data_IF_154813780876
#
_entry.id   IF_154813780876
#
_cell.length_a   1.000
_cell.length_b   1.000
_cell.length_c   1.000
_cell.angle_alpha   90.00
_cell.angle_beta   90.00
_cell.angle_gamma   90.00
#
_symmetry.space_group_name_H-M   'P 1'
#
loop_
_entity.id
_entity.type
_entity.pdbx_description
1 polymer ?
#
# COMPACT_ATOMS: atom_id res chain seq x y z
N UNK A 1 56.39 29.29 -3.84
CA UNK A 1 55.84 28.11 -2.67
C UNK A 1 55.00 27.20 -3.75
N UNK A 2 55.85 25.83 -3.54
CA UNK A 2 54.83 24.59 -3.78
C UNK A 2 54.11 23.76 -3.12
N UNK A 3 53.30 22.94 -3.10
CA UNK A 3 52.01 22.73 -2.10
C UNK A 3 51.18 22.39 -2.81
N UNK A 4 51.53 21.25 -3.93
CA UNK A 4 50.53 19.80 -3.27
C UNK A 4 49.13 19.89 -3.39
N UNK A 5 48.83 18.75 -4.50
CA UNK A 5 47.67 18.36 -5.20
C UNK A 5 47.41 16.70 -4.34
N UNK A 6 46.62 16.69 -3.58
CA UNK A 6 46.27 15.49 -2.90
C UNK A 6 45.18 14.96 -3.80
N UNK A 7 45.67 13.71 -4.51
CA UNK A 7 45.10 12.47 -5.27
C UNK A 7 44.90 11.43 -4.11
N UNK A 8 43.11 11.75 -3.65
CA UNK A 8 42.70 10.43 -2.75
C UNK A 8 42.02 9.60 -4.23
N UNK A 9 42.46 8.29 -3.69
CA UNK A 9 42.29 7.45 -4.67
C UNK A 9 41.29 6.65 -3.75
N UNK A 10 39.44 6.44 -3.48
CA UNK A 10 39.36 5.56 -2.69
C UNK A 10 38.78 4.07 -3.72
N UNK A 11 39.37 3.59 -3.57
CA UNK A 11 38.92 1.95 -3.75
C UNK A 11 37.53 1.22 -3.33
N UNK A 12 36.87 1.16 -4.50
CA UNK A 12 35.87 0.82 -4.42
C UNK A 12 35.70 -0.85 -3.93
N UNK A 13 35.77 -0.95 -2.70
CA UNK A 13 35.77 -2.29 -2.01
C UNK A 13 33.87 -2.87 -2.58
N UNK A 14 34.39 -3.94 -3.30
CA UNK A 14 33.03 -4.81 -3.58
C UNK A 14 32.50 -5.88 -2.32
N UNK A 15 31.65 -5.28 -1.32
CA UNK A 15 31.35 -5.90 -0.57
C UNK A 15 29.45 -6.35 -0.71
N UNK A 16 29.27 -7.20 -1.54
CA UNK A 16 28.42 -8.16 -1.82
C UNK A 16 28.54 -9.62 -0.94
N UNK A 17 28.50 -9.13 0.56
CA UNK A 17 28.34 -10.77 1.66
C UNK A 17 27.01 -11.07 1.80
N UNK A 18 26.27 -11.48 1.00
CA UNK A 18 24.97 -12.44 0.74
C UNK A 18 24.95 -13.41 2.39
N UNK A 19 23.40 -12.80 3.33
CA UNK A 19 23.04 -13.34 4.40
C UNK A 19 22.79 -15.11 4.11
N UNK A 20 23.90 -15.76 4.15
CA UNK A 20 23.64 -17.08 4.14
C UNK A 20 22.33 -17.55 4.91
N UNK A 21 21.35 -18.01 5.12
CA UNK A 21 20.20 -18.45 6.12
C UNK A 21 20.57 -19.71 6.49
N UNK A 22 21.62 -20.07 7.58
CA UNK A 22 21.87 -21.67 7.90
C UNK A 22 20.84 -21.90 8.56
N UNK A 23 19.80 -22.63 7.25
CA UNK A 23 18.87 -24.08 8.10
C UNK A 23 19.60 -25.21 8.25
N UNK A 24 19.49 -25.72 9.45
CA UNK A 24 20.25 -26.86 10.47
C UNK A 24 19.36 -28.36 9.67
N UNK A 25 20.45 -28.85 8.53
CA UNK A 25 19.87 -29.74 7.36
C UNK A 25 18.99 -30.98 8.89
N UNK A 26 18.23 -31.36 8.55
CA UNK A 26 17.48 -32.38 9.11
C UNK A 26 18.43 -34.08 8.13
N UNK A 27 18.88 -34.70 9.46
CA UNK A 27 19.31 -35.36 8.93
C UNK A 27 18.33 -36.72 7.93
N UNK A 28 19.24 -37.00 6.82
CA UNK A 28 18.29 -38.10 5.76
C UNK A 28 18.15 -39.45 6.45
N UNK A 29 16.80 -40.25 6.81
CA UNK A 29 16.37 -40.86 7.58
C UNK A 29 16.08 -42.09 5.83
N UNK A 30 16.77 -42.13 6.02
CA UNK A 30 16.63 -43.40 4.41
C UNK A 30 16.39 -44.58 5.34
N UNK A 31 15.06 -44.75 5.42
CA UNK A 31 14.77 -45.90 5.28
C UNK A 31 13.78 -46.64 3.92
N UNK A 32 14.85 -47.83 3.76
CA UNK A 32 14.87 -49.00 3.03
C UNK A 32 13.99 -49.96 3.51
N UNK A 33 12.61 -49.71 3.61
CA UNK A 33 11.88 -50.75 3.52
C UNK A 33 10.99 -51.56 2.20
N UNK A 34 11.13 -52.14 1.57
CA UNK A 34 10.43 -52.97 0.22
C UNK A 34 9.93 -54.42 1.14
N UNK A 35 8.67 -53.85 1.77
CA UNK A 35 7.96 -54.97 2.06
C UNK A 35 6.97 -55.52 0.75
N UNK A 36 7.65 -56.43 0.06
CA UNK A 36 7.30 -57.39 -1.25
C UNK A 36 6.06 -58.53 -0.55
N UNK A 37 5.33 -58.46 -0.38
CA UNK A 37 4.01 -59.05 -0.06
C UNK A 37 3.66 -59.93 -1.38
N UNK A 38 4.28 -61.31 -1.84
CA UNK A 38 3.44 -62.02 -2.13
C UNK A 38 2.53 -62.86 -1.69
N UNK A 39 1.34 -61.90 -2.99
CA UNK A 39 0.30 -62.90 -2.33
C UNK A 39 -0.22 -63.82 -3.83
N UNK A 40 -1.07 -65.07 -3.02
CA UNK A 40 -1.14 -66.38 -4.43
C UNK A 40 -2.10 -65.64 -5.40
N UNK A 41 -1.64 -65.81 -6.71
CA UNK A 41 -2.34 -65.83 -7.65
C UNK A 41 -3.64 -66.34 -7.23
N UNK A 42 -4.82 -65.73 -7.69
CA UNK A 42 -6.56 -66.37 -8.47
C UNK A 42 -6.43 -66.62 -10.03
N UNK A 43 -7.05 -67.52 -9.65
CA UNK A 43 -7.61 -68.47 -10.90
C UNK A 43 -8.51 -67.94 -11.64
N UNK A 44 -8.07 -67.94 -12.73
CA UNK A 44 -8.80 -67.52 -14.50
C UNK A 44 -10.42 -67.21 -14.14
N UNK A 45 -10.68 -66.21 -13.75
CA UNK A 45 -12.05 -65.89 -13.54
C UNK A 45 -12.12 -64.48 -14.51
N UNK A 46 -13.17 -64.43 -15.78
CA UNK A 46 -12.83 -63.30 -16.75
C UNK A 46 -13.07 -61.41 -16.16
N UNK A 47 -12.07 -61.11 -16.34
CA UNK A 47 -11.54 -60.16 -15.90
C UNK A 47 -12.71 -58.96 -17.00
N UNK A 48 -13.76 -58.60 -16.34
CA UNK A 48 -14.81 -57.27 -16.93
C UNK A 48 -14.05 -56.10 -16.05
N UNK A 49 -13.64 -55.87 -17.68
CA UNK A 49 -12.26 -54.10 -17.48
C UNK A 49 -13.15 -53.31 -17.11
N UNK A 50 -13.14 -52.85 -15.40
CA UNK A 50 -13.36 -51.90 -14.81
C UNK A 50 -12.98 -51.07 -15.71
N UNK A 51 -13.36 -50.07 -15.70
CA UNK A 51 -13.30 -48.07 -16.60
C UNK A 51 -12.39 -47.71 -15.98
N UNK A 52 -11.16 -47.53 -16.01
CA UNK A 52 -9.95 -47.00 -14.77
C UNK A 52 -10.65 -45.72 -14.20
N UNK A 53 -11.39 -45.86 -12.70
CA UNK A 53 -11.54 -44.65 -12.46
C UNK A 53 -10.26 -43.46 -12.65
N UNK A 54 -11.50 -42.00 -13.34
CA UNK A 54 -10.97 -41.48 -13.93
C UNK A 54 -10.62 -40.37 -12.59
N UNK A 55 -9.07 -40.29 -12.80
CA UNK A 55 -8.36 -39.52 -11.06
C UNK A 55 -8.87 -38.68 -10.99
N UNK A 56 -9.35 -38.75 -9.62
CA UNK A 56 -9.99 -37.98 -8.84
C UNK A 56 -9.36 -36.67 -8.58
N UNK A 57 -9.87 -35.68 -9.91
CA UNK A 57 -8.93 -34.53 -10.10
C UNK A 57 -10.10 -33.68 -8.79
N UNK A 58 -9.42 -32.73 -7.96
CA UNK A 58 -10.27 -31.66 -7.68
C UNK A 58 -10.15 -30.53 -8.21
N UNK A 59 -11.54 -29.99 -7.94
CA UNK A 59 -12.10 -29.19 -8.73
C UNK A 59 -11.62 -27.78 -8.33
N UNK A 60 -11.06 -27.04 -9.74
CA UNK A 60 -10.17 -25.98 -9.92
C UNK A 60 -10.15 -24.74 -8.82
N UNK A 61 -11.40 -24.84 -7.98
CA UNK A 61 -12.08 -23.73 -6.92
C UNK A 61 -11.20 -24.03 -5.67
N UNK A 62 -11.06 -25.19 -5.12
CA UNK A 62 -10.69 -25.55 -3.94
C UNK A 62 -9.15 -25.55 -4.63
N UNK A 63 -8.35 -26.12 -5.47
CA UNK A 63 -7.15 -25.91 -5.42
C UNK A 63 -6.81 -24.01 -5.98
N UNK A 64 -7.59 -23.24 -6.39
CA UNK A 64 -7.31 -21.97 -6.14
C UNK A 64 -7.45 -21.42 -4.82
N UNK A 65 -8.50 -22.07 -4.08
CA UNK A 65 -8.66 -21.65 -2.54
C UNK A 65 -7.32 -22.20 -1.57
N UNK A 66 -7.30 -23.49 -1.83
CA UNK A 66 -5.77 -23.67 -0.75
C UNK A 66 -4.13 -22.76 -1.56
N UNK A 67 -4.36 -21.95 -2.54
CA UNK A 67 -3.29 -21.69 -3.06
C UNK A 67 -3.60 -20.08 -2.45
N UNK A 68 -4.64 -19.47 -2.24
CA UNK A 68 -4.92 -18.70 -1.41
C UNK A 68 -4.69 -18.40 -0.05
N UNK A 69 -4.97 -19.41 0.60
CA UNK A 69 -4.75 -19.49 2.12
C UNK A 69 -3.30 -19.77 2.23
N UNK A 70 -2.80 -20.69 1.48
CA UNK A 70 -1.28 -21.27 1.13
C UNK A 70 -0.24 -19.59 0.89
N UNK A 71 -0.49 -19.27 0.15
CA UNK A 71 0.51 -17.57 -0.36
C UNK A 71 -0.07 -16.28 0.84
N UNK A 72 -1.11 -16.65 1.18
CA UNK A 72 -1.55 -15.40 2.30
C UNK A 72 -0.35 -15.14 3.12
N UNK A 73 -0.26 -17.11 3.78
CA UNK A 73 1.09 -17.11 4.81
C UNK A 73 2.53 -17.17 4.18
N UNK A 74 3.02 -17.48 3.42
CA UNK A 74 4.35 -17.65 2.87
C UNK A 74 4.20 -17.14 1.24
N UNK A 75 4.40 -15.69 0.71
CA UNK A 75 4.13 -15.74 -0.54
C UNK A 75 5.66 -15.36 -1.03
N UNK A 76 6.43 -16.54 -1.22
CA UNK A 76 7.75 -16.63 -1.47
C UNK A 76 7.37 -17.96 -2.74
N UNK A 77 7.85 -17.51 -3.76
CA UNK A 77 8.44 -19.00 -4.90
C UNK A 77 8.70 -20.47 -4.50
N UNK A 78 9.53 -20.15 -3.91
CA UNK A 78 10.10 -21.91 -2.90
C UNK A 78 8.82 -22.67 -2.50
N UNK A 79 7.38 -21.58 -1.78
CA UNK A 79 7.26 -22.07 -1.16
C UNK A 79 5.73 -22.91 -2.18
N UNK A 80 5.72 -22.44 -3.06
CA UNK A 80 4.91 -22.63 -4.29
C UNK A 80 5.45 -24.10 -5.81
N UNK A 81 7.01 -23.99 -5.59
CA UNK A 81 7.59 -24.33 -6.55
C UNK A 81 7.47 -25.90 -6.64
N UNK A 82 7.00 -26.85 -5.34
CA UNK A 82 6.55 -27.84 -5.65
C UNK A 82 5.34 -28.03 -6.33
N UNK A 83 4.28 -27.32 -5.79
CA UNK A 83 3.43 -27.57 -6.50
C UNK A 83 3.79 -27.29 -8.21
N UNK A 84 3.95 -26.38 -8.52
CA UNK A 84 4.47 -25.93 -9.75
C UNK A 84 4.81 -27.17 -10.42
N UNK A 85 5.64 -28.01 -9.69
CA UNK A 85 6.12 -29.19 -10.64
C UNK A 85 5.58 -30.50 -10.65
N UNK A 86 4.72 -30.49 -9.72
CA UNK A 86 3.49 -31.52 -9.46
C UNK A 86 2.49 -32.45 -10.18
N UNK A 87 1.92 -30.77 -11.15
CA UNK A 87 1.13 -31.11 -12.39
C UNK A 87 0.89 -30.00 -13.32
N UNK A 88 0.32 -30.03 -14.48
CA UNK A 88 0.68 -29.07 -15.18
C UNK A 88 -0.83 -27.83 -14.57
N UNK A 89 -1.95 -28.70 -14.33
CA UNK A 89 -3.08 -27.71 -13.83
C UNK A 89 -2.15 -27.00 -12.06
N UNK A 90 -2.03 -28.02 -11.37
CA UNK A 90 -1.28 -27.06 -10.50
C UNK A 90 -0.38 -26.12 -10.49
N UNK A 91 0.52 -26.16 -11.73
CA UNK A 91 1.67 -25.53 -12.31
C UNK A 91 0.87 -23.78 -12.58
N UNK A 92 -0.14 -23.86 -13.72
CA UNK A 92 -1.24 -22.33 -14.01
C UNK A 92 -1.68 -21.93 -12.91
N UNK A 93 -2.15 -22.78 -11.72
CA UNK A 93 -2.71 -22.41 -10.67
C UNK A 93 -2.21 -21.72 -9.77
N UNK A 94 -0.58 -22.26 -9.47
CA UNK A 94 -0.12 -21.83 -8.48
C UNK A 94 0.67 -20.94 -8.92
N UNK A 95 1.21 -20.66 -10.39
CA UNK A 95 1.60 -19.48 -10.93
C UNK A 95 1.04 -18.15 -10.85
N UNK A 96 -0.57 -18.66 -11.57
CA UNK A 96 -1.38 -17.86 -12.10
C UNK A 96 -1.58 -17.09 -10.05
N UNK A 97 -1.87 -17.14 -9.56
CA UNK A 97 -2.36 -16.75 -8.00
C UNK A 97 -0.74 -16.31 -7.18
N UNK A 98 0.45 -16.64 -7.71
CA UNK A 98 1.32 -16.33 -7.18
C UNK A 98 2.10 -15.13 -7.52
N UNK A 99 1.44 -14.32 -9.09
CA UNK A 99 2.27 -13.51 -10.17
C UNK A 99 1.15 -12.46 -10.27
N UNK A 100 -0.05 -13.16 -9.33
CA UNK A 100 -0.84 -12.05 -9.42
C UNK A 100 -0.64 -11.15 -8.13
N UNK A 101 -0.39 -11.63 -7.22
CA UNK A 101 0.27 -11.21 -6.04
C UNK A 101 1.85 -10.79 -6.26
N UNK A 102 2.05 -10.16 -7.00
CA UNK A 102 4.10 -10.18 -7.34
C UNK A 102 4.54 -9.54 -6.61
N UNK A 103 5.76 -9.98 -5.85
CA UNK A 103 6.33 -9.13 -5.39
C UNK A 103 7.76 -8.94 -5.54
N UNK A 104 8.40 -7.88 -6.12
CA UNK A 104 9.50 -7.46 -6.74
C UNK A 104 10.54 -6.67 -5.35
N UNK A 105 11.45 -7.08 -5.07
CA UNK A 105 12.64 -6.86 -4.25
C UNK A 105 14.07 -6.46 -5.24
N UNK A 106 14.53 -6.90 -6.08
CA UNK A 106 15.52 -6.48 -6.99
C UNK A 106 15.00 -6.61 -8.62
N UNK A 107 16.00 -6.16 -9.40
CA UNK A 107 15.67 -5.66 -10.56
C UNK A 107 15.96 -7.68 -11.43
N UNK A 108 17.28 -7.98 -10.65
CA UNK A 108 17.33 -9.68 -10.80
C UNK A 108 15.82 -10.24 -10.92
N UNK A 109 15.39 -10.46 -9.67
CA UNK A 109 13.87 -10.75 -9.20
C UNK A 109 13.15 -10.60 -10.42
N UNK A 110 12.94 -9.37 -10.78
CA UNK A 110 11.84 -9.17 -12.16
C UNK A 110 12.12 -9.32 -13.31
N UNK A 111 14.01 -9.99 -13.33
CA UNK A 111 14.12 -10.56 -14.92
C UNK A 111 13.54 -12.25 -15.02
N UNK A 112 13.89 -12.23 -13.58
CA UNK A 112 13.01 -14.00 -13.12
C UNK A 112 12.10 -14.33 -13.15
N UNK A 113 11.23 -13.61 -13.00
CA UNK A 113 9.66 -13.26 -13.10
C UNK A 113 9.60 -13.39 -14.59
N UNK A 114 9.91 -12.31 -15.56
CA UNK A 114 9.59 -12.26 -17.04
C UNK A 114 10.33 -13.31 -17.37
N UNK A 115 11.17 -14.56 -17.43
CA UNK A 115 11.40 -15.32 -17.76
C UNK A 115 10.30 -16.07 -17.32
N UNK A 116 9.66 -16.59 -16.35
CA UNK A 116 8.48 -17.22 -15.86
C UNK A 116 7.19 -16.50 -16.43
N UNK A 117 7.06 -15.60 -16.69
CA UNK A 117 6.26 -15.01 -17.17
C UNK A 117 6.00 -15.43 -18.51
N UNK A 118 7.24 -15.19 -19.58
CA UNK A 118 6.88 -15.95 -20.88
C UNK A 118 6.96 -17.05 -20.99
N UNK A 119 7.42 -18.06 -19.93
CA UNK A 119 6.99 -19.41 -20.04
C UNK A 119 5.72 -19.72 -20.23
N UNK A 120 5.07 -18.91 -19.51
CA UNK A 120 3.68 -19.34 -18.82
C UNK A 120 2.77 -18.80 -20.09
N UNK A 121 2.66 -17.66 -20.40
CA UNK A 121 1.90 -17.15 -21.36
C UNK A 121 2.03 -17.23 -22.73
N UNK A 122 3.20 -17.76 -23.02
CA UNK A 122 3.60 -18.57 -24.32
C UNK A 122 2.98 -19.55 -24.98
N UNK A 123 1.92 -20.12 -23.57
CA UNK A 123 1.60 -21.63 -23.21
C UNK A 123 0.27 -21.22 -23.17
N UNK A 124 -0.57 -20.51 -22.87
CA UNK A 124 -1.67 -19.88 -22.61
C UNK A 124 -2.58 -18.99 -23.76
N UNK A 125 -3.85 -19.64 -24.01
CA UNK A 125 -4.69 -19.08 -25.14
C UNK A 125 -5.94 -17.98 -24.47
N UNK A 126 -5.79 -18.58 -23.64
CA UNK A 126 -6.82 -17.30 -22.38
C UNK A 126 -6.33 -16.57 -21.28
N UNK A 127 -6.11 -15.27 -22.04
CA UNK A 127 -5.53 -14.24 -20.92
C UNK A 127 -6.21 -13.52 -19.69
N UNK A 128 -6.59 -13.89 -18.71
CA UNK A 128 -7.36 -12.84 -17.66
C UNK A 128 -6.52 -12.41 -16.75
N UNK A 129 -6.46 -11.14 -16.67
CA UNK A 129 -6.28 -10.01 -15.73
C UNK A 129 -4.78 -10.64 -14.90
N UNK A 130 -3.48 -10.45 -15.30
CA UNK A 130 -1.84 -10.20 -15.02
C UNK A 130 -2.40 -8.72 -13.74
N UNK A 131 -1.72 -8.79 -12.70
CA UNK A 131 -1.48 -7.90 -11.49
C UNK A 131 0.01 -8.01 -11.20
N UNK A 132 0.48 -6.95 -10.43
CA UNK A 132 1.87 -6.81 -9.50
C UNK A 132 1.63 -6.35 -8.28
N UNK A 133 1.65 -6.74 -6.87
CA UNK A 133 1.12 -6.15 -5.93
C UNK A 133 2.21 -5.49 -4.80
N UNK A 134 3.38 -5.79 -5.30
CA UNK A 134 4.12 -4.99 -4.69
C UNK A 134 6.20 -4.93 -5.39
N UNK A 135 6.23 -3.69 -5.20
CA UNK A 135 7.92 -3.64 -4.95
C UNK A 135 8.26 -2.73 -3.55
N UNK A 136 8.97 -3.19 -3.00
CA UNK A 136 9.80 -3.13 -1.80
C UNK A 136 11.04 -2.40 -2.09
N UNK A 137 11.60 -1.06 -1.12
CA UNK A 137 12.94 -0.70 -1.58
C UNK A 137 12.98 0.19 -0.42
N UNK A 138 12.99 -1.17 0.68
CA UNK A 138 13.68 -0.99 2.11
C UNK A 138 15.48 -1.34 2.65
N UNK A 139 15.49 -1.61 1.37
CA UNK A 139 17.42 -1.78 1.39
C UNK A 139 18.07 -0.19 0.46
N UNK A 140 17.15 0.62 -0.43
CA UNK A 140 17.86 1.39 -0.75
C UNK A 140 18.31 2.50 0.06
N UNK A 141 18.72 3.68 -0.63
CA UNK A 141 18.82 5.15 -0.16
C UNK A 141 18.12 5.64 -1.36
N UNK A 142 17.76 6.80 -0.41
CA UNK A 142 16.60 8.46 -1.06
C UNK A 142 17.69 8.61 -2.52
N UNK A 143 18.70 8.26 -2.47
CA UNK A 143 19.53 8.57 -4.05
C UNK A 143 19.72 7.71 -5.17
N UNK A 144 19.31 6.55 -4.77
CA UNK A 144 19.37 5.32 -5.53
C UNK A 144 17.86 4.58 -5.77
N UNK A 145 16.40 5.64 -5.40
CA UNK A 145 15.45 4.97 -5.48
C UNK A 145 14.93 5.26 -6.62
N UNK A 146 15.44 6.53 -7.91
CA UNK A 146 15.26 7.09 -9.12
C UNK A 146 15.84 6.06 -9.82
N UNK A 147 17.03 6.02 -9.56
CA UNK A 147 17.72 4.68 -10.33
C UNK A 147 17.16 3.57 -10.66
N UNK A 148 16.73 3.09 -9.67
CA UNK A 148 16.47 1.62 -9.39
C UNK A 148 14.82 1.83 -9.83
N UNK A 149 14.14 2.33 -9.82
CA UNK A 149 13.05 2.70 -10.44
C UNK A 149 13.33 2.59 -11.80
N UNK A 150 13.98 3.31 -12.58
CA UNK A 150 14.21 3.75 -13.98
C UNK A 150 14.43 2.34 -14.32
N UNK A 151 15.56 1.86 -13.78
CA UNK A 151 16.04 0.25 -14.11
C UNK A 151 14.91 -1.00 -14.31
N UNK A 152 13.95 -0.52 -13.26
CA UNK A 152 13.06 -1.78 -13.27
C UNK A 152 11.69 -1.29 -14.47
N UNK A 153 11.20 0.22 -14.46
CA UNK A 153 10.52 0.61 -15.19
C UNK A 153 10.42 1.04 -16.61
N UNK A 154 11.80 1.12 -17.21
CA UNK A 154 12.62 1.73 -18.23
C UNK A 154 12.89 0.60 -19.43
N UNK A 155 13.81 -0.49 -18.42
CA UNK A 155 14.06 -1.74 -19.18
C UNK A 155 13.03 -2.48 -20.31
N UNK A 156 13.18 -2.86 -21.16
CA UNK A 156 12.48 -3.87 -22.48
C UNK A 156 11.05 -4.49 -22.22
N UNK A 157 11.53 -4.78 -21.12
CA UNK A 157 10.42 -5.76 -19.52
C UNK A 157 9.19 -4.71 -20.20
N UNK A 158 9.02 -3.55 -19.87
CA UNK A 158 7.82 -2.93 -20.14
C UNK A 158 7.33 -2.83 -21.39
N UNK A 159 7.53 -3.59 -22.53
CA UNK A 159 6.85 -3.33 -23.94
C UNK A 159 5.75 -4.99 -24.09
N UNK A 160 6.01 -5.73 -22.92
CA UNK A 160 5.42 -7.11 -22.82
C UNK A 160 4.28 -7.28 -21.82
N UNK A 161 4.88 -7.18 -20.65
CA UNK A 161 4.53 -7.67 -19.54
C UNK A 161 3.09 -6.26 -18.67
N UNK A 162 3.40 -5.28 -18.63
CA UNK A 162 3.26 -4.07 -18.15
C UNK A 162 1.67 -3.29 -18.78
N UNK A 163 1.64 -3.45 -20.37
CA UNK A 163 0.29 -2.72 -21.01
C UNK A 163 -0.77 -3.52 -20.40
N UNK A 164 -0.75 -4.56 -19.77
CA UNK A 164 -1.72 -5.46 -19.03
C UNK A 164 -2.16 -5.22 -17.26
N UNK A 165 -1.06 -5.00 -16.80
CA UNK A 165 -1.27 -4.73 -15.66
C UNK A 165 -2.69 -3.67 -14.92
N UNK A 166 -3.23 -4.02 -13.99
CA UNK A 166 -4.41 -3.59 -13.66
C UNK A 166 -4.20 -3.16 -12.04
N UNK A 167 -2.82 -3.74 -11.27
CA UNK A 167 -2.92 -3.44 -9.37
C UNK A 167 -1.36 -3.04 -9.68
N UNK A 168 -1.32 -2.08 -9.35
CA UNK A 168 -0.07 -2.00 -8.51
C UNK A 168 0.76 -1.27 -7.29
N UNK A 169 1.26 -1.77 -6.63
CA UNK A 169 1.87 -1.19 -4.84
C UNK A 169 3.14 -1.20 -5.13
N UNK A 170 3.33 -0.05 -4.79
CA UNK A 170 4.96 -0.01 -4.44
C UNK A 170 5.17 0.96 -2.56
N UNK A 171 5.72 0.05 -1.89
CA UNK A 171 5.62 0.51 -0.64
C UNK A 171 7.51 0.80 0.13
N UNK A 172 7.28 1.29 1.05
CA UNK A 172 8.87 1.50 1.47
C UNK A 172 9.56 2.10 0.68
N UNK A 173 9.03 3.33 0.20
CA UNK A 173 9.58 4.36 -0.78
C UNK A 173 10.70 5.74 0.21
N UNK A 174 11.30 5.87 0.12
CA UNK A 174 12.16 7.06 0.45
C UNK A 174 11.00 8.88 0.32
N UNK A 175 10.17 8.46 -0.88
CA UNK A 175 9.42 9.82 -1.36
C UNK A 175 8.84 8.90 -2.19
N UNK A 176 7.78 9.93 -2.10
CA UNK A 176 6.50 9.59 -3.53
C UNK A 176 6.88 11.73 -4.20
N UNK A 177 7.11 11.53 -5.65
CA UNK A 177 7.83 12.98 -6.47
C UNK A 177 6.59 12.50 -7.35
N UNK A 178 6.79 13.93 -8.46
CA UNK A 178 5.93 13.91 -9.43
C UNK A 178 6.75 13.23 -10.67
N UNK A 179 8.26 12.61 -10.34
CA UNK A 179 8.74 11.75 -11.30
C UNK A 179 8.66 10.51 -11.50
N UNK A 180 8.12 10.08 -10.47
CA UNK A 180 8.02 8.65 -9.89
C UNK A 180 6.52 8.39 -10.43
N UNK A 181 5.71 9.22 -10.12
CA UNK A 181 4.34 9.34 -10.57
C UNK A 181 4.38 9.14 -11.93
N UNK A 182 4.85 9.88 -12.72
CA UNK A 182 4.73 10.14 -14.29
C UNK A 182 5.29 8.93 -14.82
N UNK A 183 6.65 8.16 -14.29
CA UNK A 183 6.94 6.80 -14.76
C UNK A 183 6.16 6.24 -14.52
N UNK A 184 5.55 5.93 -13.68
CA UNK A 184 4.51 4.87 -13.33
C UNK A 184 3.44 5.24 -14.23
N UNK A 185 2.77 6.02 -14.17
CA UNK A 185 1.73 6.66 -15.13
C UNK A 185 1.83 6.27 -16.99
N UNK A 186 3.19 6.27 -17.28
CA UNK A 186 3.69 5.77 -18.44
C UNK A 186 3.69 4.16 -18.83
N UNK A 187 4.65 4.11 -17.59
CA UNK A 187 4.81 2.42 -17.80
C UNK A 187 3.43 1.50 -18.07
N UNK A 188 2.32 2.04 -17.13
CA UNK A 188 1.12 0.90 -16.81
C UNK A 188 0.06 2.05 -17.21
N UNK A 189 -0.12 1.89 -18.19
CA UNK A 189 -1.55 2.91 -19.01
C UNK A 189 -3.00 2.04 -18.25
N UNK A 190 -3.02 0.64 -18.05
CA UNK A 190 -3.91 -0.26 -18.25
C UNK A 190 -4.33 -0.07 -16.19
N UNK A 191 -3.09 0.72 -15.71
CA UNK A 191 -3.82 0.64 -14.35
C UNK A 191 -5.11 1.04 -13.49
N UNK A 192 -5.60 0.00 -12.89
CA UNK A 192 -6.78 0.39 -11.98
C UNK A 192 -6.63 0.91 -10.39
N UNK A 193 -5.75 0.32 -9.89
CA UNK A 193 -5.68 0.28 -8.58
C UNK A 193 -4.09 0.69 -8.54
N UNK A 194 -3.76 1.86 -7.83
CA UNK A 194 -2.49 1.98 -7.49
C UNK A 194 -2.23 2.67 -6.00
N UNK A 195 -1.39 1.71 -5.50
CA UNK A 195 -0.67 1.77 -4.16
C UNK A 195 0.98 2.14 -3.88
N UNK A 196 0.79 3.51 -3.45
CA UNK A 196 2.32 4.24 -3.17
C UNK A 196 2.19 4.75 -2.04
N UNK A 197 2.99 4.50 -0.94
CA UNK A 197 3.46 4.54 -0.16
C UNK A 197 4.72 4.80 0.39
N UNK A 198 5.36 6.12 1.50
CA UNK A 198 6.83 6.12 2.08
C UNK A 198 6.76 6.01 3.73
N UNK A 199 5.29 5.70 4.09
CA UNK A 199 5.00 5.81 5.36
C UNK A 199 5.30 4.60 6.41
N UNK A 200 5.77 3.44 5.50
CA UNK A 200 6.09 2.52 6.20
C UNK A 200 7.60 2.27 6.48
N UNK A 201 7.89 3.69 6.40
CA UNK A 201 9.85 4.08 6.86
C UNK A 201 9.46 4.72 8.50
N UNK A 202 8.46 5.11 9.23
CA UNK A 202 8.66 5.25 9.90
C UNK A 202 8.08 4.52 10.99
N UNK A 203 9.26 4.43 11.93
CA UNK A 203 9.47 3.74 13.19
C UNK A 203 8.47 4.32 14.14
N UNK A 204 7.21 3.82 14.57
CA UNK A 204 6.20 4.30 15.10
C UNK A 204 6.37 3.08 16.24
N UNK A 205 7.24 2.38 16.58
CA UNK A 205 7.16 1.22 16.87
C UNK A 205 8.55 0.83 18.12
N UNK A 206 8.99 1.96 18.28
CA UNK A 206 10.01 1.66 19.01
C UNK A 206 10.25 2.60 20.24
N UNK A 207 10.46 4.02 20.54
CA UNK A 207 10.40 5.32 21.09
C UNK A 207 10.79 6.37 20.26
N UNK A 208 10.12 7.81 20.56
CA UNK A 208 10.40 9.03 19.93
C UNK A 208 11.62 9.24 18.96
N UNK A 209 12.87 9.09 19.78
CA UNK A 209 13.92 9.15 19.01
C UNK A 209 14.24 8.67 17.85
N UNK A 210 13.69 7.19 17.55
CA UNK A 210 13.70 6.43 16.75
C UNK A 210 12.52 6.80 15.67
N UNK A 211 11.17 7.49 15.82
CA UNK A 211 10.66 8.06 15.09
C UNK A 211 10.86 8.95 14.82
N UNK A 212 11.86 9.85 15.27
CA UNK A 212 12.43 11.64 14.89
C UNK A 212 13.51 11.19 13.60
N UNK A 213 14.17 9.97 14.17
CA UNK A 213 15.32 9.72 12.97
C UNK A 213 14.68 8.88 12.00
N UNK A 214 14.31 8.26 12.18
CA UNK A 214 13.36 7.46 10.82
C UNK A 214 12.70 8.49 10.14
N UNK A 215 11.49 9.72 10.72
CA UNK A 215 10.94 10.73 9.91
C UNK A 215 11.66 11.50 9.14
N UNK A 216 13.31 11.88 9.52
CA UNK A 216 14.06 13.08 8.75
C UNK A 216 14.74 11.94 7.51
N UNK A 217 14.68 10.79 7.47
CA UNK A 217 15.24 10.14 6.44
C UNK A 217 13.99 10.10 5.16
N UNK A 218 12.65 10.07 5.73
CA UNK A 218 11.51 9.74 4.87
C UNK A 218 10.76 11.19 4.23
N UNK A 219 10.47 11.31 2.66
CA UNK A 219 9.39 12.21 2.80
C UNK A 219 7.96 11.98 2.98
N UNK A 220 7.49 12.26 4.43
CA UNK A 220 6.27 11.89 4.77
C UNK A 220 5.40 12.63 4.81
N UNK A 221 5.12 13.92 5.31
CA UNK A 221 4.65 14.99 4.77
C UNK A 221 4.73 16.38 3.98
N UNK A 222 5.04 16.24 2.67
CA UNK A 222 5.75 16.59 2.05
C UNK A 222 4.89 18.28 1.87
N UNK A 223 3.93 18.89 2.91
CA UNK A 223 3.34 20.47 2.97
C UNK A 223 4.19 20.94 4.47
N UNK A 224 5.12 22.10 4.71
CA UNK A 224 4.56 22.82 3.55
C UNK A 224 6.04 22.51 2.69
N UNK A 225 6.94 22.16 3.10
CA UNK A 225 8.10 22.43 2.60
C UNK A 225 8.50 22.16 1.14
N UNK A 226 7.34 20.47 0.39
CA UNK A 226 7.34 20.93 -1.34
C UNK A 226 6.76 21.04 -1.70
N UNK A 227 5.58 20.95 -1.14
CA UNK A 227 4.30 22.21 -1.14
C UNK A 227 3.89 22.78 -0.63
N UNK A 228 3.17 24.10 -1.13
CA UNK A 228 2.76 25.41 -0.54
C UNK A 228 1.47 24.94 0.26
N UNK A 229 0.78 24.01 -0.50
CA UNK A 229 -0.57 23.70 -0.01
C UNK A 229 -1.04 21.99 -0.35
N UNK A 230 -2.00 21.76 0.29
CA UNK A 230 -2.58 19.85 -0.34
C UNK A 230 -3.52 20.47 -1.88
N UNK A 231 -3.70 21.38 -2.19
CA UNK A 231 -4.19 21.77 -3.54
C UNK A 231 -3.50 21.73 -4.79
N UNK A 232 -2.34 22.43 -4.37
CA UNK A 232 -0.95 22.35 -5.48
C UNK A 232 -0.26 21.19 -5.50
N UNK A 233 -0.50 20.32 -4.39
CA UNK A 233 0.52 19.09 -4.46
C UNK A 233 -0.74 18.30 -5.31
N UNK A 234 -1.93 18.20 -5.11
CA UNK A 234 -3.14 17.27 -5.35
C UNK A 234 -3.01 17.33 -6.88
N UNK A 235 -2.78 18.68 -7.47
CA UNK A 235 -2.77 19.35 -9.08
C UNK A 235 -1.69 18.86 -9.82
N UNK A 236 -0.48 19.20 -8.80
CA UNK A 236 0.50 18.25 -9.89
C UNK A 236 0.59 16.89 -9.34
N UNK A 237 0.15 16.26 -8.82
CA UNK A 237 0.14 14.18 -8.44
C UNK A 237 -1.36 14.14 -9.97
N UNK A 238 -1.97 15.12 -9.96
CA UNK A 238 -2.96 14.56 -10.78
C UNK A 238 -2.70 14.66 -12.27
N UNK A 239 -1.81 15.80 -12.37
CA UNK A 239 -0.92 16.18 -13.89
C UNK A 239 -0.19 15.06 -14.02
N UNK A 240 0.63 14.52 -13.20
CA UNK A 240 1.52 13.22 -13.52
C UNK A 240 0.39 12.12 -13.74
N UNK A 241 -0.30 12.04 -12.85
CA UNK A 241 -1.58 10.75 -13.11
C UNK A 241 -2.40 10.62 -14.05
N UNK A 242 -2.33 11.56 -14.83
CA UNK A 242 -3.63 12.03 -16.10
C UNK A 242 -2.96 10.71 -17.09
N UNK A 243 -2.35 10.52 -17.40
CA UNK A 243 -2.39 9.16 -18.67
C UNK A 243 -2.99 7.68 -17.81
N UNK A 244 -3.45 7.90 -16.79
CA UNK A 244 -3.80 6.55 -15.90
C UNK A 244 -5.17 6.67 -16.46
N UNK A 245 -5.66 6.53 -17.27
CA UNK A 245 -7.15 6.97 -18.12
C UNK A 245 -8.64 6.10 -16.71
N UNK A 246 -7.76 4.65 -16.79
CA UNK A 246 -8.52 3.42 -15.87
C UNK A 246 -8.36 3.26 -14.60
N UNK A 247 -7.64 4.81 -14.21
CA UNK A 247 -7.40 4.43 -12.43
C UNK A 247 -8.63 4.65 -11.70
N UNK A 248 -8.91 3.72 -10.71
CA UNK A 248 -10.29 3.67 -10.18
C UNK A 248 -10.03 3.95 -8.88
N UNK A 249 -8.76 3.40 -8.13
CA UNK A 249 -8.21 3.20 -6.83
C UNK A 249 -6.88 3.86 -6.28
N UNK A 250 -6.73 4.84 -6.11
CA UNK A 250 -5.41 5.85 -5.61
C UNK A 250 -5.05 5.67 -3.85
N UNK A 251 -4.13 5.19 -3.99
CA UNK A 251 -3.84 4.96 -2.05
C UNK A 251 -2.23 6.09 -2.06
N UNK A 252 -1.88 7.04 -1.62
CA UNK A 252 -0.70 7.76 -1.73
C UNK A 252 -0.49 7.63 -0.26
N UNK A 253 0.41 6.94 0.23
CA UNK A 253 1.19 6.88 1.61
C UNK A 253 1.89 7.81 1.97
N UNK A 254 1.29 8.99 2.01
CA UNK A 254 2.11 10.40 2.32
C UNK A 254 0.93 10.82 3.36
N UNK A 255 1.30 11.86 4.33
CA UNK A 255 0.55 12.38 5.41
C UNK A 255 0.36 14.13 4.98
N UNK A 256 -1.03 14.45 5.30
CA UNK A 256 -1.33 15.71 4.35
C UNK A 256 -1.27 16.80 6.30
N UNK A 257 -0.61 16.16 6.98
CA UNK A 257 -0.46 17.10 8.03
C UNK A 257 1.12 18.16 7.99
N UNK A 258 0.94 18.91 8.55
CA UNK A 258 2.00 19.85 8.06
C UNK A 258 3.42 18.92 8.80
N UNK A 259 4.19 19.08 8.10
CA UNK A 259 6.04 18.15 8.82
C UNK A 259 5.97 18.74 10.38
N UNK A 260 5.96 19.96 10.74
CA UNK A 260 5.69 20.74 12.14
C UNK A 260 4.88 20.15 13.16
N UNK A 261 3.74 19.22 12.71
CA UNK A 261 2.87 18.82 13.30
C UNK A 261 3.14 17.98 14.59
N UNK A 262 4.27 17.00 13.92
CA UNK A 262 4.87 16.12 14.79
C UNK A 262 5.44 16.52 15.90
N UNK A 263 6.30 17.56 15.68
CA UNK A 263 6.97 18.43 16.18
C UNK A 263 5.94 19.11 17.82
N UNK A 264 5.20 19.63 16.87
CA UNK A 264 4.12 20.26 18.14
C UNK A 264 3.66 19.18 18.91
N UNK A 265 2.85 18.06 18.64
CA UNK A 265 2.53 16.90 18.95
C UNK A 265 3.17 16.93 20.34
N UNK A 266 5.18 16.71 20.15
CA UNK A 266 5.82 16.82 21.38
C UNK A 266 5.51 17.90 22.01
N UNK A 267 5.60 19.06 21.73
CA UNK A 267 5.24 20.23 22.64
C UNK A 267 4.17 19.84 23.90
N UNK A 268 3.28 19.17 23.13
CA UNK A 268 2.19 19.31 24.13
C UNK A 268 2.49 17.86 25.14
N UNK A 269 3.51 17.19 24.56
CA UNK A 269 3.66 16.44 26.02
C UNK A 269 4.89 16.54 26.81
N UNK A 270 5.59 17.36 26.79
CA UNK A 270 7.08 17.89 27.55
C UNK A 270 5.80 18.44 28.75
N UNK A 271 4.99 18.72 28.33
CA UNK A 271 4.75 19.96 29.65
C UNK A 271 3.59 19.65 30.01
N UNK A 272 2.94 18.64 30.86
CA UNK A 272 1.50 18.50 31.82
C UNK A 272 0.68 19.60 31.92
N UNK A 273 1.21 20.76 31.82
CA UNK A 273 1.27 21.94 32.42
C UNK A 273 0.01 22.60 31.58
N UNK A 274 0.85 22.44 30.63
CA UNK A 274 0.56 23.06 29.27
C UNK A 274 -0.39 22.18 28.40
N UNK A 275 -0.33 20.77 28.51
CA UNK A 275 -1.70 20.21 28.40
C UNK A 275 -3.02 20.60 29.06
N UNK A 276 -2.80 20.38 30.16
CA UNK A 276 -4.15 20.73 31.20
C UNK A 276 -4.65 22.10 30.70
N UNK A 277 -3.21 22.97 30.48
CA UNK A 277 -4.04 24.21 30.05
C UNK A 277 -4.50 24.33 28.97
N UNK A 278 -4.27 24.13 27.56
CA UNK A 278 -4.36 23.75 26.35
C UNK A 278 -6.07 22.98 26.71
N UNK A 279 -6.33 22.24 27.44
CA UNK A 279 -7.20 21.36 27.32
C UNK A 279 -8.58 23.19 27.98
N UNK A 280 -8.05 23.61 29.06
CA UNK A 280 -8.66 23.92 29.90
C UNK A 280 -9.36 25.52 28.88
N UNK A 281 -8.37 25.77 28.23
CA UNK A 281 -8.41 27.29 27.71
C UNK A 281 -9.43 26.91 26.55
N UNK A 282 -9.13 25.64 25.82
CA UNK A 282 -9.75 25.55 24.43
C UNK A 282 -11.79 25.05 24.88
N UNK A 283 -11.49 23.90 25.94
CA UNK A 283 -13.31 23.70 26.70
C UNK A 283 -13.53 24.83 27.24
N UNK A 284 -13.45 25.63 27.99
CA UNK A 284 -13.65 27.13 28.12
C UNK A 284 -14.69 27.83 27.35
N UNK A 285 -13.56 28.36 26.51
CA UNK A 285 -13.98 29.02 25.18
C UNK A 285 -15.21 28.34 24.13
N UNK A 286 -16.10 28.46 25.20
CA UNK A 286 -17.59 27.76 24.74
C UNK A 286 -18.22 28.08 22.74
N UNK A 287 -17.30 28.83 22.50
CA UNK A 287 -17.97 28.93 20.97
C UNK A 287 -17.81 27.51 20.37
N UNK A 288 -18.95 27.69 19.42
CA UNK A 288 -19.18 26.35 18.80
C UNK A 288 -18.13 25.92 17.87
N UNK A 289 -17.66 24.48 17.66
CA UNK A 289 -16.51 24.07 17.08
C UNK A 289 -16.70 24.28 15.46
N UNK A 290 -15.61 24.82 15.13
CA UNK A 290 -15.58 25.02 13.78
C UNK A 290 -15.97 23.74 13.19
N UNK A 291 -17.13 24.00 12.62
CA UNK A 291 -17.35 22.73 11.80
C UNK A 291 -16.40 21.99 10.91
N UNK A 292 -15.97 20.83 11.49
CA UNK A 292 -15.55 19.96 10.30
C UNK A 292 -16.51 19.28 9.13
N UNK A 293 -16.64 20.06 7.71
CA UNK A 293 -17.61 19.33 6.91
C UNK A 293 -17.11 18.05 6.31
N UNK A 294 -18.07 17.11 6.44
CA UNK A 294 -17.09 15.77 6.16
C UNK A 294 -17.87 15.46 4.63
N UNK A 295 -18.32 16.55 4.09
CA UNK A 295 -18.76 16.18 2.60
C UNK A 295 -18.37 17.62 1.87
N UNK A 296 -17.38 17.30 0.65
CA UNK A 296 -17.14 18.62 0.11
C UNK A 296 -17.79 18.67 -1.49
N UNK A 297 -17.98 19.28 -2.32
CA UNK A 297 -19.31 18.97 -3.30
C UNK A 297 -18.44 20.32 -4.41
N UNK A 298 -18.11 19.86 -5.63
CA UNK A 298 -18.21 20.78 -6.54
C UNK A 298 -18.40 20.75 -7.88
N UNK A 299 -18.84 21.93 -8.70
CA UNK A 299 -19.21 21.97 -9.80
C UNK A 299 -18.86 21.88 -10.78
N UNK A 300 -18.36 20.64 -11.55
CA UNK A 300 -17.81 20.17 -13.39
C UNK A 300 -17.47 21.42 -14.57
N UNK A 301 -17.91 22.50 -14.03
CA UNK A 301 -18.12 23.69 -15.64
C UNK A 301 -17.10 24.07 -16.32
N UNK A 302 -16.69 23.63 -17.12
CA UNK A 302 -15.72 24.29 -17.92
C UNK A 302 -15.09 25.60 -17.85
N UNK A 303 -15.71 26.27 -18.07
CA UNK A 303 -15.52 27.50 -18.90
C UNK A 303 -15.25 29.35 -18.00
N UNK A 304 -15.05 28.95 -16.51
CA UNK A 304 -14.88 30.08 -15.82
C UNK A 304 -14.27 29.70 -14.50
N UNK A 305 -12.48 30.24 -14.85
CA UNK A 305 -11.63 30.64 -13.27
C UNK A 305 -12.15 31.49 -12.62
N UNK A 306 -13.43 31.33 -12.21
CA UNK A 306 -13.74 32.21 -11.03
C UNK A 306 -14.02 32.19 -9.76
N UNK A 307 -13.48 32.10 -8.80
CA UNK A 307 -13.55 31.86 -7.01
C UNK A 307 -14.59 30.23 -7.23
N UNK A 308 -13.56 29.33 -7.33
CA UNK A 308 -14.86 27.77 -7.03
C UNK A 308 -15.07 28.43 -5.65
N UNK A 309 -16.62 28.61 -5.57
CA UNK A 309 -16.96 27.86 -4.29
C UNK A 309 -17.18 26.71 -3.98
N UNK A 310 -16.05 26.54 -3.01
CA UNK A 310 -16.59 24.97 -1.84
C UNK A 310 -17.49 25.03 -1.37
N UNK A 311 -18.14 24.41 -1.69
CA UNK A 311 -19.39 24.31 -0.43
C UNK A 311 -19.04 22.65 0.43
N UNK A 312 -19.33 22.82 1.78
CA UNK A 312 -19.40 22.11 2.53
C UNK A 312 -20.71 21.31 3.56
N UNK A 313 -20.45 20.44 3.24
CA UNK A 313 -21.81 20.16 3.81
C UNK A 313 -21.63 19.16 5.12
N UNK A 314 -21.67 19.80 6.32
CA UNK A 314 -21.80 18.93 7.51
C UNK A 314 -22.82 18.09 7.54
N UNK A 315 -22.12 16.50 7.56
CA UNK A 315 -23.09 15.53 7.55
C UNK A 315 -23.89 15.73 9.15
N UNK A 316 -24.41 14.78 9.30
CA UNK A 316 -25.31 15.28 11.12
C UNK A 316 -23.77 14.30 11.95
N UNK A 317 -24.51 14.88 13.18
CA UNK A 317 -22.87 14.90 14.15
C UNK A 317 -22.78 13.05 13.44
N UNK A 318 -21.35 12.81 13.54
CA UNK A 318 -21.62 11.43 13.88
C UNK A 318 -21.80 10.41 15.02
N UNK A 319 -22.59 10.57 15.22
CA UNK A 319 -23.27 9.66 16.57
C UNK A 319 -22.38 8.61 17.41
N UNK A 320 -21.35 8.17 16.47
CA UNK A 320 -20.28 7.31 16.98
C UNK A 320 -19.11 8.01 17.55
N UNK A 321 -18.75 8.89 17.71
CA UNK A 321 -17.81 9.43 18.25
C UNK A 321 -18.06 9.64 19.72
N UNK A 322 -18.75 8.41 20.22
CA UNK A 322 -18.37 8.30 21.76
C UNK A 322 -16.50 8.81 22.00
N UNK A 323 -16.69 10.19 23.27
CA UNK A 323 -15.21 10.20 23.63
C UNK A 323 -14.66 8.61 24.49
N UNK A 324 -13.56 8.23 23.73
CA UNK A 324 -12.84 6.70 24.27
C UNK A 324 -12.81 7.62 26.27
N UNK A 325 -13.28 7.05 26.81
CA UNK A 325 -13.44 7.19 28.47
C UNK A 325 -12.86 6.10 28.53
N UNK A 326 -11.56 6.02 28.19
CA UNK A 326 -10.86 4.49 28.40
C UNK A 326 -10.09 5.32 30.06
N UNK A 327 -10.55 4.78 31.15
CA UNK A 327 -10.43 4.76 32.47
C UNK A 327 -9.16 4.23 32.83
N UNK A 328 -8.21 3.91 32.32
CA UNK A 328 -7.38 3.36 32.38
C UNK A 328 -5.93 4.25 32.43
N UNK A 329 -5.07 3.76 33.17
CA UNK A 329 -3.94 4.34 33.10
C UNK A 329 -3.05 4.96 31.75
N UNK A 330 -3.13 6.21 30.93
CA UNK A 330 -2.49 6.44 29.77
C UNK A 330 -1.55 5.74 29.86
N UNK A 331 -1.20 4.18 28.77
CA UNK A 331 -0.19 3.84 28.44
C UNK A 331 1.31 4.58 28.25
N UNK A 332 2.05 4.16 29.55
CA UNK A 332 3.33 4.87 29.47
C UNK A 332 4.17 5.26 28.25
N UNK A 333 3.92 5.72 27.29
CA UNK A 333 5.04 6.19 26.36
C UNK A 333 5.15 5.35 25.28
N UNK A 334 5.72 5.45 23.95
CA UNK A 334 4.88 6.48 23.16
C UNK A 334 3.35 6.43 22.33
N UNK A 335 2.47 7.03 22.97
CA UNK A 335 0.99 6.83 21.94
C UNK A 335 0.80 8.30 21.00
N UNK A 336 0.73 7.63 19.64
CA UNK A 336 0.54 8.45 18.48
C UNK A 336 -0.28 9.37 18.52
N UNK A 337 -0.29 10.87 17.62
CA UNK A 337 -0.63 12.13 17.54
C UNK A 337 -2.31 11.81 17.63
N UNK A 338 -2.72 10.90 17.11
CA UNK A 338 -4.15 9.92 16.90
C UNK A 338 -4.54 9.28 18.43
N UNK A 339 -3.71 9.41 19.55
CA UNK A 339 -3.95 9.24 21.04
C UNK A 339 -4.16 10.55 21.70
N UNK A 340 -3.68 11.28 21.21
CA UNK A 340 -3.62 12.78 22.20
C UNK A 340 -4.63 13.11 22.07
N UNK A 341 -5.57 14.09 22.86
CA UNK A 341 -6.63 14.39 22.71
C UNK A 341 -6.53 16.00 22.46
N UNK A 342 -5.29 16.65 22.49
CA UNK A 342 -5.51 18.48 21.83
C UNK A 342 -4.96 17.91 20.21
N UNK A 343 -4.05 17.07 19.60
CA UNK A 343 -3.99 16.65 18.27
C UNK A 343 -5.48 16.43 17.64
N UNK A 344 -6.34 15.47 18.17
CA UNK A 344 -7.20 14.81 18.11
C UNK A 344 -8.60 15.29 17.91
N UNK A 345 -8.46 16.58 19.27
CA UNK A 345 -10.04 17.42 18.82
C UNK A 345 -9.97 18.68 18.69
N UNK A 346 -8.88 19.38 18.89
CA UNK A 346 -8.64 20.38 18.87
C UNK A 346 -7.71 21.53 17.81
N UNK A 347 -6.98 20.92 17.29
CA UNK A 347 -5.97 21.44 16.34
C UNK A 347 -5.70 21.07 14.93
N UNK A 348 -5.01 19.25 15.21
CA UNK A 348 -4.44 19.21 13.94
C UNK A 348 -5.29 17.94 13.20
N UNK A 349 -6.19 16.71 13.90
CA UNK A 349 -7.35 16.55 13.02
C UNK A 349 -8.19 17.17 12.78
N UNK A 350 -9.26 18.07 13.11
CA UNK A 350 -9.65 18.85 12.13
C UNK A 350 -9.60 19.15 10.57
N UNK A 351 -7.79 19.64 10.64
CA UNK A 351 -7.87 20.69 9.68
C UNK A 351 -6.84 19.57 8.94
N UNK A 352 -6.30 18.24 9.09
CA UNK A 352 -5.76 17.33 7.98
C UNK A 352 -6.63 16.47 7.73
N UNK A 353 -8.20 16.91 8.11
CA UNK A 353 -9.13 15.84 7.74
C UNK A 353 -9.44 16.60 6.28
N UNK A 354 -10.11 18.23 6.61
CA UNK A 354 -10.22 18.93 5.90
C UNK A 354 -9.32 18.89 4.64
N UNK A 355 -8.16 18.81 4.63
CA UNK A 355 -7.12 18.83 3.83
C UNK A 355 -7.10 17.37 3.07
N UNK A 356 -7.17 16.12 3.28
CA UNK A 356 -7.90 15.14 3.36
C UNK A 356 -8.73 15.42 1.98
N UNK A 357 -9.83 15.33 1.92
CA UNK A 357 -11.18 15.91 1.54
C UNK A 357 -10.75 16.35 0.21
N UNK A 358 -10.33 17.89 0.10
CA UNK A 358 -9.65 18.90 0.01
C UNK A 358 -8.59 18.26 -1.60
N UNK A 359 -7.51 17.49 -1.11
CA UNK A 359 -6.87 16.95 -1.94
C UNK A 359 -7.70 15.83 -3.01
N UNK A 360 -8.32 15.17 -1.76
CA UNK A 360 -9.08 13.92 -2.86
C UNK A 360 -9.94 14.52 -3.93
N UNK A 361 -11.18 15.12 -3.62
CA UNK A 361 -11.27 16.33 -4.40
C UNK A 361 -10.96 16.82 -5.61
N UNK A 362 -9.77 17.33 -5.29
CA UNK A 362 -8.67 18.14 -6.66
C UNK A 362 -8.74 17.13 -7.67
N UNK A 363 -7.98 15.81 -6.99
CA UNK A 363 -7.55 14.62 -7.84
C UNK A 363 -9.13 14.16 -8.33
N UNK A 364 -9.99 13.98 -7.87
CA UNK A 364 -11.14 13.63 -8.95
C UNK A 364 -11.62 14.19 -9.86
N UNK A 365 -10.97 15.37 -9.72
CA UNK A 365 -11.80 16.83 -11.14
C UNK A 365 -10.90 16.08 -12.07
N UNK A 366 -9.55 15.76 -12.19
CA UNK A 366 -8.90 15.82 -12.85
C UNK A 366 -8.71 14.63 -13.09
N UNK A 367 -8.87 13.18 -12.63
CA UNK A 367 -8.89 11.95 -12.58
C UNK A 367 -10.19 11.28 -13.10
N UNK A 368 -10.74 11.38 -14.36
CA UNK A 368 -12.13 11.03 -14.18
C UNK A 368 -12.55 9.81 -13.95
N UNK A 369 -12.10 8.68 -13.95
CA UNK A 369 -12.30 7.09 -13.36
C UNK A 369 -12.22 7.33 -12.13
N UNK A 370 -11.55 8.01 -11.22
CA UNK A 370 -11.38 7.85 -9.66
C UNK A 370 -12.49 7.73 -9.41
N UNK A 371 -12.72 6.53 -8.42
CA UNK A 371 -13.56 6.09 -7.25
C UNK A 371 -13.30 6.43 -6.13
N UNK A 372 -11.86 5.99 -5.98
CA UNK A 372 -11.57 5.54 -3.93
C UNK A 372 -10.33 6.34 -4.15
N UNK A 373 -9.89 7.53 -3.14
CA UNK A 373 -8.38 7.99 -2.57
C UNK A 373 -8.35 7.57 -1.09
N UNK A 374 -7.42 7.12 -1.09
CA UNK A 374 -6.93 7.22 0.57
C UNK A 374 -5.68 7.87 0.37
N UNK A 375 -5.35 7.76 2.02
CA UNK A 375 -4.35 8.93 2.10
C UNK A 375 -3.96 8.06 3.28
N UNK A 376 -2.40 8.31 3.96
CA UNK A 376 -1.85 7.16 5.01
C UNK A 376 -2.47 8.83 6.19
N UNK A 377 -2.80 8.51 7.10
CA UNK A 377 -3.68 9.39 8.29
C UNK A 377 -3.13 8.52 9.65
N UNK A 378 -2.44 9.96 10.22
CA UNK A 378 -2.45 9.77 12.02
C UNK A 378 -3.75 9.11 12.07
N UNK A 379 -4.60 10.60 12.03
CA UNK A 379 -6.32 10.50 12.73
C UNK A 379 -7.20 9.59 11.54
N UNK A 380 -6.98 8.36 11.54
CA UNK A 380 -7.39 7.75 10.66
C UNK A 380 -8.79 6.80 11.30
N UNK A 381 -10.10 6.89 10.75
CA UNK A 381 -11.30 6.33 11.30
C UNK A 381 -11.44 5.09 12.13
N UNK A 382 -11.30 4.76 13.41
CA UNK A 382 -11.01 3.74 14.53
C UNK A 382 -11.60 2.48 13.58
N UNK A 383 -10.60 1.89 12.82
CA UNK A 383 -10.53 0.33 12.79
C UNK A 383 -9.88 -0.07 14.05
N UNK A 384 -10.08 -0.79 15.16
CA UNK A 384 -9.66 -1.46 16.42
C UNK A 384 -9.00 -2.18 15.61
N UNK A 385 -7.45 -1.94 15.98
CA UNK A 385 -6.17 -2.67 15.29
C UNK A 385 -6.51 -3.73 16.07
N UNK A 386 -6.01 -5.20 15.86
CA UNK A 386 -5.73 -5.89 16.65
C UNK A 386 -4.50 -5.87 17.73
N UNK A 387 -4.18 -5.81 18.76
CA UNK A 387 -2.84 -5.71 19.51
C UNK A 387 -1.82 -6.12 19.14
N UNK A 388 -1.33 -6.53 18.48
CA UNK A 388 -0.14 -7.26 17.74
C UNK A 388 0.03 -6.92 16.57
N UNK A 389 -0.83 -6.26 16.19
CA UNK A 389 0.23 -5.46 14.36
C UNK A 389 1.20 -3.83 15.36
N UNK A 390 2.59 -4.26 14.12
CA UNK A 390 3.44 -2.82 14.49
C UNK A 390 2.58 -1.74 13.84
N UNK A 391 2.66 -0.67 14.94
CA UNK A 391 2.03 0.52 14.31
C UNK A 391 3.28 1.15 13.01
N UNK A 392 2.94 1.84 12.11
CA UNK A 392 3.35 1.86 10.81
C UNK A 392 2.65 1.19 9.71
N UNK A 393 1.97 0.39 9.90
CA UNK A 393 1.05 -0.22 8.69
C UNK A 393 0.41 0.60 8.16
N UNK A 394 0.22 0.07 6.66
CA UNK A 394 -0.78 0.95 5.46
C UNK A 394 -2.02 0.97 6.36
N UNK A 395 -2.56 0.37 7.04
CA UNK A 395 -3.64 0.30 7.60
C UNK A 395 -4.31 1.19 8.42
N UNK A 396 -3.24 2.16 8.62
CA UNK A 396 -3.63 3.69 9.20
C UNK A 396 -3.95 4.88 7.83
N UNK A 397 -5.24 4.24 7.27
CA UNK A 397 -5.23 5.15 6.03
C UNK A 397 -6.87 6.03 5.78
N UNK A 398 -7.17 6.98 5.64
CA UNK A 398 -8.22 7.53 5.21
C UNK A 398 -8.94 7.44 3.86
N UNK A 399 -10.14 6.54 3.66
CA UNK A 399 -10.42 6.43 2.53
C UNK A 399 -11.27 7.24 2.18
N UNK A 400 -11.60 8.42 1.20
CA UNK A 400 -12.26 9.04 0.17
C UNK A 400 -13.22 7.87 -0.91
N UNK A 401 -14.09 8.42 -0.50
CA UNK A 401 -15.24 8.27 -2.00
C UNK A 401 -15.60 9.37 -2.80
N UNK A 402 -15.43 8.82 -4.13
CA UNK A 402 -15.92 9.88 -5.08
C UNK A 402 -17.06 9.49 -5.36
N UNK A 403 -18.32 10.42 -5.85
CA UNK A 403 -19.43 10.72 -6.49
C UNK A 403 -19.60 11.34 -7.70
N UNK A 404 -19.98 10.77 -8.70
CA UNK A 404 -19.81 11.69 -10.09
C UNK A 404 -21.69 11.51 -10.03
N UNK A 405 -22.31 12.87 -10.09
CA UNK A 405 -23.60 12.66 -10.47
C UNK A 405 -23.51 14.70 -10.97
N UNK A 406 -24.88 14.50 -12.10
CA UNK A 406 -25.33 15.86 -12.67
C UNK A 406 -24.12 16.34 -12.78
N UNK A 407 -22.73 15.79 -13.74
CA UNK A 407 -21.77 17.06 -13.84
C UNK A 407 -20.84 17.48 -12.68
N UNK A 408 -21.42 17.08 -11.48
CA UNK A 408 -20.80 17.35 -9.83
C UNK A 408 -20.03 16.34 -9.70
N UNK A 409 -18.87 16.69 -8.75
CA UNK A 409 -18.15 15.75 -8.28
C UNK A 409 -18.31 16.06 -7.28
N UNK A 410 -18.50 15.03 -5.92
CA UNK A 410 -18.49 15.24 -4.95
C UNK A 410 -17.22 13.87 -3.53
N UNK A 411 -17.00 14.35 -2.70
CA UNK A 411 -16.12 13.26 -1.98
C UNK A 411 -16.53 13.09 -0.43
N UNK A 412 -16.25 12.33 0.06
CA UNK A 412 -17.15 12.05 1.26
C UNK A 412 -16.19 10.83 2.09
N UNK A 413 -16.03 10.49 3.49
CA UNK A 413 -15.20 9.68 4.24
C UNK A 413 -15.55 8.47 4.05
N UNK A 414 -17.25 8.45 4.07
CA UNK A 414 -17.92 7.01 4.28
C UNK A 414 -18.40 6.54 2.60
N UNK A 415 -18.69 5.53 2.54
CA UNK A 415 -18.70 4.79 1.22
C UNK A 415 -20.11 5.39 0.79
N UNK A 416 -20.80 6.11 -0.47
CA UNK A 416 -22.15 5.87 -0.35
C UNK A 416 -22.75 4.90 -0.60
N UNK A 417 -24.08 5.03 -0.51
CA UNK A 417 -25.14 3.80 -0.49
C UNK A 417 -25.15 3.04 -1.81
N UNK A 418 -24.75 3.40 -2.78
CA UNK A 418 -24.50 2.85 -4.09
C UNK A 418 -23.54 2.01 -4.41
N UNK A 419 -22.74 2.14 -3.47
CA UNK A 419 -21.13 1.03 -3.58
C UNK A 419 -21.52 0.10 -2.46
N UNK A 420 -22.67 -0.25 -1.52
CA UNK A 420 -23.07 -1.39 -1.15
C UNK A 420 -23.54 -2.30 -1.52
N UNK A 421 -24.47 -1.67 -2.62
CA UNK A 421 -25.11 -2.75 -3.12
C UNK A 421 -24.03 -3.21 -4.80
N UNK A 422 -22.83 -2.75 -4.95
CA UNK A 422 -22.15 -3.36 -6.16
C UNK A 422 -21.09 -4.33 -5.74
N UNK A 423 -20.71 -4.58 -3.96
CA UNK A 423 -20.37 -5.34 -3.20
C UNK A 423 -21.10 -6.73 -2.57
N UNK A 424 -22.10 -6.67 -2.40
CA UNK A 424 -23.02 -7.35 -2.42
C UNK A 424 -23.18 -8.78 -3.65
#
# INVERSE_FOLDING_TARGET
>A
MQGETNDYSSALGSDDTYFHDYFPSSPSSQSTCTHRFTSPGPADDEVTQLKPLKANQLPLELIEYIFDLFLRCYPAFSCIKPFSMASSQFRTIALRKYMSALRIYSAAQLVSYESMHFSLVSRSKNQDKTGLEWISFGTDGRSTQKTRLTRILERHLAAHIMPHLTSLTLTKLWRIDISLLSMVAKAFPMLKTLHVSCSEHLDVSCCWVCFEDSSTAVIHSPIPNYFSSASKLSTEFAKALKPLTNLADLHLGIFLSDEEMVSTHLEHYDSPRTYERALCTTFARRGTPTLTGSIVSQSESPEIEQDEHVSYTVDEQDPDVEPCVHSGELPPFPHGPDLCPICSLLVSAPQVRTRELEASLALARKLKALETVSWSSFFSWRQSLPTDMKVGDWKRKTTTYVLREGGRVRVRRRPWDQYLDKHK
#
